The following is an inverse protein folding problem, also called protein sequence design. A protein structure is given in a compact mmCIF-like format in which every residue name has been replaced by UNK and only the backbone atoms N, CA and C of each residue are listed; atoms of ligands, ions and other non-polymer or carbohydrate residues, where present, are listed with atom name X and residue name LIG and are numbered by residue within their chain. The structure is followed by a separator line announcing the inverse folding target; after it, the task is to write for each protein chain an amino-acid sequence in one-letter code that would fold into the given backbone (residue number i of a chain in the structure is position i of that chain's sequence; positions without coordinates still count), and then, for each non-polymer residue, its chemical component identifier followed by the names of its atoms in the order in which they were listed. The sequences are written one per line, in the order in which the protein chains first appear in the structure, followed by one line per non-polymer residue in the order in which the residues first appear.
data_IF_590523997135
#
_entry.id   IF_590523997135
#
_cell.length_a   1.000
_cell.length_b   1.000
_cell.length_c   1.000
_cell.angle_alpha   90.00
_cell.angle_beta   90.00
_cell.angle_gamma   90.00
#
_symmetry.space_group_name_H-M   'P 1'
#
loop_
_entity.id
_entity.type
_entity.pdbx_description
1 polymer ?
#
# COMPACT_ATOMS: atom_id res chain seq x y z
N UNK A 1 11.50 19.97 -4.33
CA UNK A 1 10.17 21.36 -5.01
C UNK A 1 9.10 20.16 -5.13
N UNK A 2 7.84 20.33 -4.77
CA UNK A 2 6.47 19.77 -4.74
C UNK A 2 5.70 20.88 -5.73
N UNK A 3 5.30 19.99 -6.93
CA UNK A 3 4.28 19.93 -7.56
C UNK A 3 3.01 20.19 -7.56
N UNK A 4 2.32 21.77 -7.67
CA UNK A 4 1.20 21.45 -7.99
C UNK A 4 0.12 21.74 -8.80
N UNK A 5 -0.81 21.06 -8.96
CA UNK A 5 -1.97 20.83 -10.14
C UNK A 5 -2.97 20.00 -9.99
N UNK A 6 -3.79 19.97 -11.21
CA UNK A 6 -4.76 19.01 -11.27
C UNK A 6 -4.54 17.47 -10.83
N UNK A 7 -4.82 16.74 -9.94
CA UNK A 7 -4.52 15.12 -10.05
C UNK A 7 -5.62 14.44 -11.33
N UNK A 8 -4.86 13.48 -11.83
CA UNK A 8 -5.84 13.06 -12.97
C UNK A 8 -6.30 11.88 -12.27
N UNK A 9 -6.43 11.65 -10.77
CA UNK A 9 -7.35 10.35 -10.72
C UNK A 9 -8.60 11.03 -10.31
N UNK A 10 -8.48 12.23 -9.53
CA UNK A 10 -9.77 13.02 -9.07
C UNK A 10 -10.31 14.16 -9.49
N UNK A 11 -9.05 15.17 -10.23
CA UNK A 11 -9.49 15.74 -11.01
C UNK A 11 -9.78 16.98 -9.71
N UNK A 12 -8.69 16.83 -8.52
CA UNK A 12 -8.64 18.10 -7.62
C UNK A 12 -7.46 18.86 -7.87
N UNK A 13 -7.54 20.18 -7.13
CA UNK A 13 -6.24 21.11 -7.46
C UNK A 13 -5.45 20.79 -5.91
N UNK A 14 -4.20 19.75 -6.06
CA UNK A 14 -3.62 19.22 -5.28
C UNK A 14 -2.50 19.34 -5.21
N UNK A 15 -1.17 18.96 -4.15
CA UNK A 15 0.02 18.84 -4.41
C UNK A 15 0.41 17.95 -4.46
N UNK A 16 1.04 17.47 -6.43
CA UNK A 16 1.26 16.37 -6.88
C UNK A 16 2.04 15.25 -6.62
N UNK A 17 1.94 13.79 -6.92
CA UNK A 17 2.86 12.85 -6.56
C UNK A 17 3.33 12.21 -7.22
N UNK A 18 3.93 11.01 -7.33
CA UNK A 18 4.56 9.88 -8.38
C UNK A 18 3.71 8.81 -8.26
N UNK A 19 3.34 7.90 -9.12
CA UNK A 19 2.08 7.01 -8.78
C UNK A 19 3.21 5.57 -8.17
N UNK A 20 2.60 5.03 -7.45
CA UNK A 20 3.43 4.31 -6.61
C UNK A 20 3.18 2.70 -7.66
N UNK A 21 1.87 2.51 -8.83
CA UNK A 21 2.13 1.32 -9.46
C UNK A 21 2.78 1.70 -10.39
N UNK A 22 3.69 2.45 -10.65
CA UNK A 22 4.48 3.04 -12.03
C UNK A 22 5.54 2.80 -11.86
N UNK A 23 7.25 2.47 -12.99
CA UNK A 23 8.18 2.48 -13.05
C UNK A 23 8.34 4.26 -13.01
N UNK A 24 9.07 4.46 -12.25
CA UNK A 24 9.88 6.27 -12.05
C UNK A 24 10.74 6.35 -13.72
N UNK A 25 11.17 5.18 -14.29
CA UNK A 25 11.09 5.74 -15.80
C UNK A 25 10.06 6.08 -16.59
N UNK A 26 9.15 5.41 -16.20
CA UNK A 26 7.82 5.92 -17.24
C UNK A 26 7.04 6.89 -16.69
N UNK A 27 7.16 7.52 -15.65
CA UNK A 27 6.80 8.85 -15.16
C UNK A 27 7.56 10.05 -14.84
N UNK A 28 7.19 10.71 -16.70
CA UNK A 28 7.93 11.95 -16.56
C UNK A 28 7.55 12.94 -15.40
N UNK A 29 6.70 12.95 -14.92
CA UNK A 29 6.44 13.71 -13.70
C UNK A 29 5.22 13.18 -12.87
N UNK A 30 5.32 14.01 -11.47
CA UNK A 30 4.25 13.93 -10.74
C UNK A 30 2.67 13.79 -11.21
N UNK A 31 2.17 13.29 -11.06
CA UNK A 31 0.25 13.39 -11.74
C UNK A 31 -0.83 13.04 -10.73
N UNK A 32 -1.07 12.58 -9.66
CA UNK A 32 -1.23 12.19 -8.34
C UNK A 32 -1.38 12.97 -7.01
N UNK A 33 -2.52 12.95 -6.62
CA UNK A 33 -2.79 13.67 -5.16
C UNK A 33 -2.10 12.85 -4.20
N UNK A 34 -2.11 13.00 -2.74
CA UNK A 34 -1.43 12.42 -1.56
C UNK A 34 -2.11 11.43 -1.60
N UNK A 35 -4.05 11.66 -1.49
CA UNK A 35 -4.87 10.43 -1.06
C UNK A 35 -4.80 9.08 -2.03
N UNK A 36 -4.86 9.80 -3.93
CA UNK A 36 -4.90 8.59 -4.52
C UNK A 36 -3.68 7.64 -4.42
N UNK A 37 -2.30 8.15 -4.14
CA UNK A 37 -1.08 7.88 -3.92
C UNK A 37 -1.17 6.74 -3.01
N UNK A 38 -2.23 7.04 -1.85
CA UNK A 38 -1.96 6.30 -0.51
C UNK A 38 -3.04 4.90 -0.62
N UNK A 39 -4.49 5.34 -1.99
CA UNK A 39 -5.11 4.58 -2.04
C UNK A 39 -4.52 3.63 -3.13
N UNK A 40 -3.59 4.03 -3.62
CA UNK A 40 -3.07 2.88 -4.70
C UNK A 40 -1.77 2.26 -4.29
N UNK A 41 -1.60 2.61 -2.52
CA UNK A 41 -0.32 1.56 -2.13
C UNK A 41 -1.36 0.60 -1.26
N UNK A 42 -2.52 1.03 -0.45
CA UNK A 42 -3.25 0.46 0.22
C UNK A 42 -3.41 -1.16 -0.40
N UNK A 43 -4.22 -0.96 -1.96
CA UNK A 43 -4.18 -2.08 -3.12
C UNK A 43 -3.30 -3.10 -3.49
N UNK A 44 -1.81 -2.21 -3.28
CA UNK A 44 -0.95 -3.26 -3.41
C UNK A 44 -0.70 -4.05 -2.69
N UNK A 45 -0.70 -3.49 -0.82
CA UNK A 45 0.01 -3.90 0.46
C UNK A 45 -1.67 -5.14 0.42
N UNK A 46 -2.57 -5.03 0.06
CA UNK A 46 -3.81 -6.42 0.27
C UNK A 46 -3.15 -7.05 -0.77
N UNK A 47 -3.11 -6.56 -2.18
CA UNK A 47 -2.60 -8.11 -2.81
C UNK A 47 -1.48 -9.20 -2.31
N UNK A 48 -0.27 -8.29 -1.96
CA UNK A 48 0.93 -8.90 -1.22
C UNK A 48 0.34 -9.83 0.31
N UNK A 49 -1.01 -9.40 0.65
CA UNK A 49 -1.55 -10.23 2.11
C UNK A 49 -2.20 -11.43 1.84
N UNK A 50 -3.08 -11.54 0.36
CA UNK A 50 -3.48 -12.63 0.06
C UNK A 50 -3.11 -13.79 -0.58
N UNK A 51 -1.36 -13.13 -0.91
CA UNK A 51 0.01 -13.94 -1.38
C UNK A 51 0.63 -14.98 -0.65
N UNK A 52 0.45 -14.77 1.10
CA UNK A 52 1.43 -15.21 1.65
C UNK A 52 0.57 -16.35 2.05
N UNK A 53 1.28 -17.49 1.26
CA UNK A 53 0.96 -18.78 1.80
C UNK A 53 1.27 -18.91 3.16
N UNK A 54 0.41 -19.39 4.24
CA UNK A 54 0.68 -19.37 5.56
C UNK A 54 1.91 -20.43 4.87
N UNK A 55 3.11 -20.11 5.70
CA UNK A 55 4.12 -22.02 5.83
C UNK A 55 3.04 -22.93 6.63
N UNK A 56 2.77 -23.78 6.20
CA UNK A 56 1.99 -25.48 7.01
C UNK A 56 3.11 -25.61 7.85
N UNK A 57 4.05 -24.91 8.79
CA UNK A 57 5.03 -25.78 9.15
C UNK A 57 5.03 -24.77 10.53
N UNK A 58 3.89 -23.89 10.81
CA UNK A 58 3.96 -23.88 12.24
C UNK A 58 2.97 -24.62 13.08
N UNK A 59 3.59 -25.07 13.80
CA UNK A 59 3.32 -25.64 14.97
C UNK A 59 2.07 -24.83 15.42
N UNK A 60 0.78 -25.51 15.94
CA UNK A 60 0.18 -24.20 17.11
C UNK A 60 0.90 -24.16 18.39
N UNK A 61 0.99 -22.57 18.95
CA UNK A 61 1.65 -23.02 19.75
C UNK A 61 0.83 -23.49 21.17
N UNK A 62 1.37 -24.11 21.76
CA UNK A 62 0.62 -25.01 22.93
C UNK A 62 0.37 -23.09 23.49
N UNK A 63 -1.27 -23.58 23.82
CA UNK A 63 -2.38 -22.53 25.07
C UNK A 63 -1.22 -23.04 26.49
N UNK A 64 -1.33 -21.87 26.84
CA UNK A 64 -0.05 -21.77 27.94
C UNK A 64 -1.59 -22.20 28.83
N UNK A 65 -0.90 -23.34 29.82
CA UNK A 65 -1.35 -24.06 30.83
C UNK A 65 -1.80 -23.30 32.39
N UNK A 66 -2.87 -22.50 32.30
CA UNK A 66 -3.14 -21.67 33.47
C UNK A 66 -4.55 -22.83 33.56
N UNK A 67 -4.12 -23.39 34.74
CA UNK A 67 -5.19 -24.01 35.73
C UNK A 67 -4.13 -25.32 36.37
N UNK A 68 -3.99 -25.28 37.91
CA UNK A 68 -4.50 -24.91 39.32
C UNK A 68 -4.48 -26.55 39.40
N UNK A 69 -3.91 -27.59 39.72
CA UNK A 69 -3.97 -27.34 41.37
C UNK A 69 -2.60 -28.27 42.02
#
# INVERSE_FOLDING_TARGET
MSLYGVCYDCGDQATLRYKPDEKIDDQARPSVCNHCRTRREERMVDEFRDERPVPSHVPPVPEEGDDRE
#
